data_IF_753402913273
#
_entry.id   IF_753402913273
#
_cell.length_a   1.000
_cell.length_b   1.000
_cell.length_c   1.000
_cell.angle_alpha   90.00
_cell.angle_beta   90.00
_cell.angle_gamma   90.00
#
_symmetry.space_group_name_H-M   'P 1'
#
loop_
_entity.id
_entity.type
_entity.pdbx_description
1 polymer ?
#
# COMPACT_ATOMS: atom_id res chain seq x y z
N UNK A 1 54.17 -9.38 47.92
CA UNK A 1 54.02 -8.84 49.30
C UNK A 1 52.62 -8.06 48.56
N UNK A 2 51.75 -8.50 48.58
CA UNK A 2 50.35 -8.28 49.58
C UNK A 2 50.04 -6.98 49.88
N UNK A 3 48.58 -6.95 49.39
CA UNK A 3 47.30 -6.54 50.82
C UNK A 3 46.09 -6.24 49.61
N UNK A 4 45.03 -7.29 50.29
CA UNK A 4 43.82 -6.83 49.97
C UNK A 4 42.94 -5.98 50.87
N UNK A 5 41.75 -4.84 50.62
CA UNK A 5 40.69 -4.77 51.45
C UNK A 5 39.56 -4.05 50.53
N UNK A 6 38.52 -4.29 50.04
CA UNK A 6 37.16 -4.92 51.01
C UNK A 6 36.80 -3.48 51.60
N UNK A 7 35.32 -3.01 51.77
CA UNK A 7 34.23 -3.76 51.75
C UNK A 7 33.34 -2.62 51.67
N UNK A 8 32.22 -2.61 50.76
CA UNK A 8 30.83 -2.04 50.92
C UNK A 8 29.62 -0.87 51.59
N UNK A 9 29.24 -0.31 51.17
CA UNK A 9 28.35 -0.11 52.06
C UNK A 9 27.35 0.43 50.17
N UNK A 10 26.07 -0.74 50.49
CA UNK A 10 24.48 -0.21 49.31
C UNK A 10 23.78 -0.30 50.21
N UNK A 11 22.87 0.54 49.80
CA UNK A 11 21.41 0.73 50.48
C UNK A 11 20.54 0.86 49.50
N UNK A 12 20.34 -0.73 49.23
CA UNK A 12 18.54 -1.16 49.15
C UNK A 12 17.51 -0.23 49.38
N UNK A 13 16.90 -0.31 47.99
CA UNK A 13 16.01 0.36 47.40
C UNK A 13 15.27 -0.86 46.38
N UNK A 14 15.15 -1.43 46.94
CA UNK A 14 14.24 -2.97 46.28
C UNK A 14 13.22 -2.19 46.52
N UNK A 15 12.49 -2.05 44.73
CA UNK A 15 10.87 -2.23 43.92
C UNK A 15 10.81 -2.70 43.34
N UNK A 16 10.48 -4.23 43.25
CA UNK A 16 10.01 -5.25 42.50
C UNK A 16 8.49 -5.36 42.83
N UNK A 17 7.79 -5.10 41.51
CA UNK A 17 6.20 -5.60 41.23
C UNK A 17 5.77 -5.22 40.12
N UNK A 18 6.73 -5.54 38.84
CA UNK A 18 5.78 -6.86 38.42
C UNK A 18 4.18 -7.19 38.13
N UNK A 19 3.96 -7.11 36.83
CA UNK A 19 2.84 -7.84 36.43
C UNK A 19 2.78 -7.64 34.77
N UNK A 20 3.47 -8.84 33.77
CA UNK A 20 2.55 -9.42 32.74
C UNK A 20 1.77 -8.27 31.64
N UNK A 21 2.49 -8.61 30.48
CA UNK A 21 1.84 -8.03 28.83
C UNK A 21 2.94 -8.85 27.90
N UNK A 22 3.51 -9.71 27.80
CA UNK A 22 3.89 -10.45 26.86
C UNK A 22 2.55 -11.40 26.26
N UNK A 23 2.33 -10.65 25.08
CA UNK A 23 1.36 -10.64 24.66
C UNK A 23 1.58 -11.50 23.12
N UNK A 24 1.38 -13.17 23.56
CA UNK A 24 1.20 -13.72 22.28
C UNK A 24 0.80 -13.13 21.02
N UNK A 25 1.17 -13.00 20.10
CA UNK A 25 0.48 -12.83 18.44
C UNK A 25 0.36 -13.76 17.86
N UNK A 26 0.09 -15.44 18.08
CA UNK A 26 -0.07 -16.45 17.88
C UNK A 26 -0.92 -17.16 18.99
N UNK A 27 -1.84 -17.48 18.22
CA UNK A 27 -3.31 -18.47 18.80
C UNK A 27 -4.67 -17.69 19.39
N UNK A 28 -5.37 -17.21 18.29
CA UNK A 28 -6.80 -17.41 18.84
C UNK A 28 -7.09 -17.99 17.06
N UNK A 29 -8.22 -18.97 16.95
CA UNK A 29 -8.90 -19.38 15.83
C UNK A 29 -10.05 -19.13 15.67
N UNK A 30 -10.40 -18.42 14.09
CA UNK A 30 -12.01 -17.75 14.17
C UNK A 30 -11.84 -18.88 13.11
N UNK A 31 -13.34 -19.30 13.71
CA UNK A 31 -14.28 -20.11 12.85
C UNK A 31 -14.50 -19.41 11.87
N UNK A 32 -14.29 -20.64 10.80
CA UNK A 32 -14.95 -20.12 9.47
C UNK A 32 -16.32 -19.82 9.49
N UNK A 33 -16.89 -18.65 9.30
CA UNK A 33 -18.31 -18.35 8.63
C UNK A 33 -18.33 -17.08 7.55
N UNK A 34 -17.94 -17.72 6.15
CA UNK A 34 -18.46 -16.31 5.45
C UNK A 34 -19.83 -16.19 5.22
N UNK A 35 -19.83 -14.42 5.16
CA UNK A 35 -20.44 -14.14 5.06
C UNK A 35 -20.51 -12.34 4.62
N UNK A 36 -21.41 -12.26 3.55
CA UNK A 36 -21.64 -10.81 2.50
C UNK A 36 -21.82 -9.60 3.28
N UNK A 37 -21.22 -8.41 2.90
CA UNK A 37 -21.90 -7.17 2.63
C UNK A 37 -21.31 -5.95 4.12
N UNK A 38 -20.57 -5.09 3.72
CA UNK A 38 -20.62 -3.79 4.22
C UNK A 38 -20.15 -3.21 5.90
N UNK A 39 -19.59 -2.73 5.83
CA UNK A 39 -19.54 -1.57 7.19
C UNK A 39 -18.39 -2.41 8.17
N UNK A 40 -16.98 -1.52 8.28
CA UNK A 40 -16.75 -1.63 9.56
C UNK A 40 -15.61 -2.46 10.42
N UNK A 41 -14.50 -1.89 10.13
CA UNK A 41 -13.03 -2.48 11.27
C UNK A 41 -12.71 -3.65 11.65
N UNK A 42 -12.32 -4.53 11.26
CA UNK A 42 -11.54 -5.63 11.73
C UNK A 42 -10.68 -6.17 10.85
N UNK A 43 -9.29 -5.75 11.61
CA UNK A 43 -7.78 -6.18 11.25
C UNK A 43 -7.78 -7.67 10.96
N UNK A 44 -8.44 -8.05 9.99
CA UNK A 44 -7.49 -9.26 9.67
C UNK A 44 -6.27 -8.83 9.24
N UNK A 45 -5.46 -9.27 9.09
CA UNK A 45 -3.59 -8.73 8.50
C UNK A 45 -3.95 -9.51 7.08
N UNK A 46 -5.06 -7.99 6.04
CA UNK A 46 -5.08 -8.03 5.06
C UNK A 46 -3.85 -8.05 4.52
N UNK A 47 -3.97 -8.88 3.01
CA UNK A 47 -2.70 -9.09 2.31
C UNK A 47 -2.71 -7.38 2.08
N UNK A 48 -1.60 -6.66 2.30
CA UNK A 48 -1.04 -4.91 1.68
C UNK A 48 -2.11 -4.84 0.43
N UNK A 49 -1.75 -6.06 -0.57
CA UNK A 49 -2.67 -6.47 -2.06
C UNK A 49 -3.86 -6.11 -2.03
N UNK A 50 -4.90 -5.41 -2.20
CA UNK A 50 -6.82 -5.68 -2.59
C UNK A 50 -6.68 -7.07 -3.92
N UNK A 51 -7.36 -7.72 -3.59
CA UNK A 51 -8.45 -9.04 -4.03
C UNK A 51 -8.70 -8.75 -5.33
N UNK A 52 -9.07 -7.55 -6.09
CA UNK A 52 -9.14 -7.09 -7.28
C UNK A 52 -8.27 -5.70 -8.19
N UNK A 53 -8.02 -5.86 -9.29
CA UNK A 53 -7.40 -5.53 -10.22
C UNK A 53 -7.27 -3.70 -9.91
N UNK A 54 -8.83 -3.40 -9.77
CA UNK A 54 -9.49 -2.64 -9.72
C UNK A 54 -9.06 -1.08 -7.89
N UNK A 55 -9.11 -2.45 -7.27
CA UNK A 55 -8.97 -1.84 -5.87
C UNK A 55 -7.78 -1.64 -5.77
N UNK A 56 -6.82 -2.59 -6.00
CA UNK A 56 -5.49 -1.75 -6.04
C UNK A 56 -5.07 -0.64 -6.67
N UNK A 57 -5.43 -0.38 -7.99
CA UNK A 57 -5.95 0.86 -8.07
C UNK A 57 -6.51 1.92 -7.90
N UNK A 58 -7.76 1.69 -7.09
CA UNK A 58 -8.24 2.60 -6.16
C UNK A 58 -7.19 2.89 -5.03
N UNK A 59 -6.55 1.85 -4.20
CA UNK A 59 -5.64 1.92 -3.41
C UNK A 59 -4.87 3.04 -3.51
N UNK A 60 -3.86 3.27 -4.88
CA UNK A 60 -3.01 4.16 -5.17
C UNK A 60 -3.42 5.59 -5.34
N UNK A 61 -4.76 5.76 -5.89
CA UNK A 61 -4.96 7.08 -5.88
C UNK A 61 -5.09 7.52 -4.46
N UNK A 62 -6.30 6.73 -3.83
CA UNK A 62 -6.20 6.56 -2.13
C UNK A 62 -5.14 7.25 -1.46
N UNK A 63 -3.75 6.77 -1.46
CA UNK A 63 -2.81 6.49 -0.92
C UNK A 63 -1.80 8.11 -1.68
N UNK A 64 -2.11 8.39 -2.72
CA UNK A 64 -1.19 9.89 -3.07
C UNK A 64 -2.00 10.74 -2.54
N UNK A 65 -3.81 10.57 -2.71
CA UNK A 65 -4.56 11.68 -1.58
C UNK A 65 -3.77 11.97 -0.54
N UNK A 66 -3.64 10.92 0.21
CA UNK A 66 -3.75 10.88 2.13
C UNK A 66 -2.14 11.08 2.03
N UNK A 67 -1.27 11.76 0.95
CA UNK A 67 0.46 12.09 0.54
C UNK A 67 1.34 10.78 1.35
N UNK A 68 0.51 9.73 1.21
CA UNK A 68 1.58 8.34 1.28
C UNK A 68 2.77 7.76 0.76
N UNK A 69 3.63 7.97 0.51
CA UNK A 69 3.76 7.34 -0.27
C UNK A 69 4.52 6.01 -0.20
N UNK A 70 4.05 6.04 0.99
CA UNK A 70 5.50 4.55 1.40
C UNK A 70 3.83 3.41 1.26
N UNK A 71 3.00 4.15 1.50
CA UNK A 71 1.63 3.29 1.14
C UNK A 71 1.08 2.87 -0.45
N UNK A 72 1.47 4.06 -1.17
CA UNK A 72 1.06 3.87 -2.26
C UNK A 72 2.49 2.87 -2.86
N UNK A 73 3.40 3.02 -2.51
CA UNK A 73 4.66 2.23 -2.99
C UNK A 73 4.71 0.72 -2.76
N UNK A 74 4.00 -0.02 -1.49
CA UNK A 74 3.73 -1.06 -0.86
C UNK A 74 3.05 -1.79 -1.72
N UNK A 75 2.04 -1.06 -2.84
CA UNK A 75 1.16 -1.98 -4.06
C UNK A 75 2.28 -2.13 -5.37
N UNK A 76 3.23 -1.74 -5.00
CA UNK A 76 3.85 -1.94 -6.56
C UNK A 76 5.12 -2.99 -6.46
N UNK A 77 5.26 -3.65 -7.11
CA UNK A 77 6.49 -4.96 -7.24
C UNK A 77 7.25 -3.88 -7.92
N UNK A 78 9.08 -4.62 -7.40
CA UNK A 78 10.48 -3.30 -7.59
C UNK A 78 10.15 -2.98 -9.37
N UNK A 79 9.59 -3.97 -10.19
CA UNK A 79 9.70 -3.45 -11.61
C UNK A 79 8.62 -2.16 -12.05
N UNK A 80 7.64 -2.43 -11.50
CA UNK A 80 6.33 -1.08 -11.54
C UNK A 80 6.39 -0.12 -10.71
N UNK A 81 7.31 -0.55 -9.77
CA UNK A 81 7.93 1.42 -8.78
C UNK A 81 8.76 1.91 -9.39
N UNK A 82 9.73 0.88 -10.49
CA UNK A 82 10.67 1.38 -10.99
C UNK A 82 10.02 2.20 -12.40
N UNK A 83 9.03 1.73 -13.21
CA UNK A 83 8.76 2.10 -14.36
C UNK A 83 7.71 3.40 -13.85
N UNK A 84 7.18 3.31 -12.66
CA UNK A 84 6.34 4.44 -12.51
C UNK A 84 7.02 5.59 -12.06
N UNK A 85 8.23 5.33 -11.70
CA UNK A 85 8.97 6.07 -11.10
C UNK A 85 9.73 6.94 -12.76
N UNK A 86 10.19 5.89 -13.30
CA UNK A 86 10.70 6.62 -14.79
C UNK A 86 9.82 7.55 -15.36
N UNK A 87 8.78 6.91 -15.19
CA UNK A 87 7.39 7.52 -16.19
C UNK A 87 7.38 8.99 -15.54
N UNK A 88 7.23 9.29 -14.20
CA UNK A 88 7.34 10.59 -13.61
C UNK A 88 8.50 11.07 -13.50
N UNK A 89 9.50 10.79 -14.42
CA UNK A 89 10.82 11.52 -13.93
C UNK A 89 11.51 11.35 -13.10
N UNK A 90 11.00 10.51 -12.05
CA UNK A 90 12.01 10.91 -10.62
C UNK A 90 12.77 9.38 -10.17
N UNK A 91 13.46 9.62 -9.25
CA UNK A 91 14.63 8.40 -8.55
C UNK A 91 13.68 7.27 -8.49
N UNK A 92 13.02 7.86 -7.48
CA UNK A 92 12.14 6.43 -7.17
C UNK A 92 10.55 6.58 -7.25
N UNK A 93 10.08 5.74 -6.65
CA UNK A 93 8.58 5.60 -6.40
C UNK A 93 8.09 6.55 -5.47
N UNK A 94 8.94 6.89 -4.33
CA UNK A 94 8.62 7.90 -3.14
C UNK A 94 8.46 9.13 -3.93
N UNK A 95 9.77 9.85 -4.78
CA UNK A 95 9.99 10.91 -5.24
C UNK A 95 9.09 10.77 -6.54
N UNK A 96 8.60 9.67 -6.93
CA UNK A 96 7.16 10.07 -7.88
C UNK A 96 6.09 10.64 -7.21
N UNK A 97 5.50 9.74 -6.44
CA UNK A 97 4.48 9.99 -5.87
C UNK A 97 4.22 11.59 -5.10
N UNK A 98 5.61 12.24 -4.77
CA UNK A 98 5.76 14.05 -4.42
C UNK A 98 5.39 14.57 -5.15
N UNK A 99 5.94 14.02 -7.04
CA UNK A 99 5.99 15.01 -8.32
C UNK A 99 4.06 15.22 -8.63
N UNK A 100 3.59 14.25 -8.08
CA UNK A 100 1.82 14.33 -8.21
C UNK A 100 1.47 15.20 -7.48
N UNK A 101 1.60 16.89 -8.11
CA UNK A 101 0.80 17.94 -7.23
C UNK A 101 -0.49 17.99 -7.39
N UNK A 102 -1.41 17.59 -8.00
CA UNK A 102 -2.85 17.80 -8.19
C UNK A 102 -3.57 16.79 -7.95
N UNK A 103 -3.98 16.41 -6.93
CA UNK A 103 -4.75 15.44 -6.25
C UNK A 103 -5.71 15.78 -6.18
N UNK A 104 -6.68 16.52 -6.69
CA UNK A 104 -7.79 16.76 -6.54
C UNK A 104 -8.93 15.74 -7.08
N UNK A 105 -9.84 15.22 -5.83
CA UNK A 105 -10.87 14.21 -6.58
C UNK A 105 -10.30 12.93 -6.17
N UNK A 106 -8.83 12.51 -5.90
CA UNK A 106 -8.58 11.24 -5.90
C UNK A 106 -8.88 9.80 -4.82
N UNK A 107 -9.85 10.86 -3.87
CA UNK A 107 -10.45 10.37 -2.80
C UNK A 107 -11.84 10.07 -3.24
N UNK A 108 -12.53 10.52 -4.22
CA UNK A 108 -13.59 10.15 -4.72
C UNK A 108 -13.89 9.08 -6.32
N UNK A 109 -12.55 8.68 -6.46
CA UNK A 109 -12.49 8.06 -8.15
C UNK A 109 -13.66 7.17 -8.09
N UNK A 110 -13.95 6.99 -8.94
CA UNK A 110 -14.68 5.46 -9.78
C UNK A 110 -14.22 5.07 -10.86
N UNK A 111 -14.08 3.69 -10.83
CA UNK A 111 -13.18 2.88 -11.45
C UNK A 111 -14.29 2.27 -11.97
N UNK A 112 -14.89 1.96 -13.83
CA UNK A 112 -15.83 1.48 -14.61
C UNK A 112 -15.43 -0.12 -14.58
N UNK A 113 -15.84 -1.04 -15.14
CA UNK A 113 -15.52 -2.19 -15.48
C UNK A 113 -14.79 -2.15 -17.35
N UNK A 114 -15.08 -1.33 -17.69
CA UNK A 114 -14.97 -0.57 -19.00
C UNK A 114 -13.36 -0.52 -18.64
N UNK A 115 -12.62 -0.15 -17.68
CA UNK A 115 -11.23 0.26 -17.28
C UNK A 115 -10.58 -0.87 -17.22
N UNK A 116 -11.11 -1.66 -17.02
CA UNK A 116 -10.63 -2.88 -15.95
C UNK A 116 -10.01 -4.08 -17.77
N UNK A 117 -9.05 -4.63 -18.31
CA UNK A 117 -8.98 -5.92 -18.71
C UNK A 117 -8.41 -6.58 -17.93
N UNK A 118 -8.70 -7.89 -17.80
CA UNK A 118 -8.28 -8.74 -17.17
C UNK A 118 -8.05 -9.78 -17.92
N UNK A 119 -6.93 -11.08 -18.10
CA UNK A 119 -6.42 -12.12 -19.28
C UNK A 119 -5.62 -12.80 -17.69
N UNK A 120 -6.12 -13.69 -17.31
CA UNK A 120 -5.64 -14.92 -16.42
C UNK A 120 -5.06 -13.99 -15.68
N UNK A 121 -4.08 -14.42 -15.14
CA UNK A 121 -3.57 -13.76 -13.81
C UNK A 121 -2.60 -12.62 -14.28
N UNK A 122 -2.61 -11.24 -15.34
CA UNK A 122 -2.62 -10.35 -16.10
C UNK A 122 -3.90 -9.16 -15.70
N UNK A 123 -3.58 -8.38 -15.37
CA UNK A 123 -4.67 -7.13 -15.71
C UNK A 123 -3.74 -5.62 -16.06
N UNK A 124 -4.79 -5.09 -17.42
CA UNK A 124 -4.32 -3.90 -17.27
C UNK A 124 -5.55 -2.76 -16.89
N UNK A 125 -4.99 -1.70 -16.18
CA UNK A 125 -6.23 -0.70 -15.65
C UNK A 125 -6.04 0.96 -16.59
N UNK A 126 -6.52 1.72 -17.34
CA UNK A 126 -6.20 2.39 -17.95
C UNK A 126 -7.11 4.07 -17.49
N UNK A 127 -6.65 4.75 -17.00
CA UNK A 127 -6.77 5.87 -16.13
C UNK A 127 -7.60 6.69 -16.86
N UNK A 128 -7.53 6.39 -18.61
CA UNK A 128 -8.25 7.26 -19.50
C UNK A 128 -9.55 6.77 -19.66
N UNK A 129 -9.95 5.54 -19.14
CA UNK A 129 -11.46 4.83 -19.19
C UNK A 129 -12.08 5.09 -18.39
N UNK A 130 -11.96 6.29 -17.32
CA UNK A 130 -13.09 7.12 -15.98
C UNK A 130 -12.30 8.24 -15.92
N UNK A 131 -13.20 8.53 -14.86
CA UNK A 131 -13.12 10.11 -14.97
C UNK A 131 -12.58 10.42 -13.62
N UNK A 132 -11.21 11.48 -13.45
CA UNK A 132 -10.55 11.79 -12.45
C UNK A 132 -10.50 13.53 -11.79
N UNK A 133 -11.74 13.91 -11.12
CA UNK A 133 -11.83 15.12 -10.79
C UNK A 133 -11.13 16.03 -10.36
N UNK A 134 -10.70 17.24 -11.32
CA UNK A 134 -9.58 17.97 -11.09
C UNK A 134 -7.99 17.64 -10.52
N UNK A 135 -7.77 16.17 -10.40
CA UNK A 135 -6.63 15.82 -10.32
C UNK A 135 -5.85 15.16 -11.30
N UNK A 136 -4.77 14.92 -11.90
CA UNK A 136 -4.08 14.57 -12.62
C UNK A 136 -4.37 12.75 -13.57
N UNK A 137 -4.68 12.57 -14.01
CA UNK A 137 -4.76 11.28 -14.34
C UNK A 137 -3.43 10.56 -14.51
N UNK A 138 -3.32 9.11 -13.92
CA UNK A 138 -2.38 8.60 -13.72
C UNK A 138 -0.72 7.97 -14.36
N UNK A 139 -2.17 7.47 -15.74
CA UNK A 139 -1.67 6.43 -16.85
C UNK A 139 -2.29 4.76 -16.69
N UNK A 140 -1.84 4.04 -17.39
CA UNK A 140 -1.90 2.87 -17.40
C UNK A 140 -1.09 1.68 -16.32
N UNK A 141 -1.67 1.16 -15.74
CA UNK A 141 -1.38 0.55 -14.43
C UNK A 141 -0.85 -1.15 -15.19
N UNK A 142 -0.40 -2.07 -15.25
CA UNK A 142 -0.27 -3.44 -15.03
C UNK A 142 0.15 -4.06 -14.40
N UNK A 143 -0.84 -4.95 -13.92
CA UNK A 143 -0.69 -5.75 -12.47
C UNK A 143 -1.04 -7.13 -12.50
N UNK A 144 -0.42 -7.49 -11.76
CA UNK A 144 -0.32 -9.43 -12.12
C UNK A 144 -0.96 -10.21 -10.48
N UNK A 145 -1.45 -10.48 -10.48
CA UNK A 145 -1.94 -11.88 -9.19
C UNK A 145 -1.15 -12.70 -8.97
N UNK A 146 -0.91 -12.21 -7.85
CA UNK A 146 0.02 -12.88 -6.88
C UNK A 146 -0.44 -14.52 -6.36
N UNK A 147 0.35 -15.18 -5.80
CA UNK A 147 0.41 -16.44 -4.94
C UNK A 147 -1.37 -16.66 -3.94
N UNK A 148 -0.93 -15.43 -3.62
CA UNK A 148 -1.77 -15.02 -2.47
C UNK A 148 -3.47 -14.34 -2.82
N UNK A 149 -3.45 -14.47 -3.95
CA UNK A 149 -4.57 -14.17 -5.05
C UNK A 149 -4.94 -12.11 -5.03
N UNK A 150 -3.50 -11.37 -3.98
CA UNK A 150 -3.89 -10.08 -3.72
C UNK A 150 -3.17 -9.57 -5.45
N UNK A 151 -3.59 -8.71 -5.89
CA UNK A 151 -3.27 -8.07 -7.18
C UNK A 151 -2.32 -6.86 -6.77
N UNK A 152 -1.18 -7.12 -7.81
CA UNK A 152 0.29 -6.37 -7.06
C UNK A 152 0.51 -5.29 -8.50
N UNK A 153 0.69 -4.21 -8.71
CA UNK A 153 1.26 -3.20 -9.62
C UNK A 153 2.78 -3.75 -10.13
N UNK A 154 2.82 -4.27 -11.46
CA UNK A 154 3.89 -4.85 -12.22
C UNK A 154 4.49 -4.04 -13.16
N UNK A 155 3.88 -2.82 -13.98
CA UNK A 155 3.92 -2.34 -14.60
C UNK A 155 3.19 -1.36 -14.28
N UNK A 156 3.63 -0.34 -15.24
CA UNK A 156 2.92 1.29 -15.20
C UNK A 156 3.66 2.19 -16.98
N UNK A 157 2.80 3.00 -17.06
CA UNK A 157 2.76 3.71 -18.50
C UNK A 157 2.17 4.88 -18.15
N UNK A 158 2.92 5.83 -19.08
CA UNK A 158 2.18 7.26 -18.66
C UNK A 158 0.93 7.25 -19.89
N UNK A 159 -0.21 7.56 -19.74
CA UNK A 159 -1.53 8.43 -20.27
C UNK A 159 -0.55 9.45 -21.62
N UNK A 160 -0.43 8.43 -23.19
CA UNK A 160 -0.65 9.35 -24.10
C UNK A 160 -1.62 9.65 -25.17
N UNK A 161 -2.62 10.82 -25.14
CA UNK A 161 -1.93 12.05 -24.49
C UNK A 161 -1.83 12.37 -23.25
N UNK A 162 -0.93 13.27 -22.19
CA UNK A 162 -0.85 12.96 -21.13
C UNK A 162 -2.70 13.43 -20.19
N UNK A 163 -3.42 13.96 -20.98
CA UNK A 163 -4.43 14.72 -20.62
C UNK A 163 -6.30 13.36 -21.13
N UNK A 164 -5.74 12.37 -21.86
CA UNK A 164 -6.16 11.56 -22.76
C UNK A 164 -7.09 12.22 -23.36
N UNK A 165 -7.00 13.34 -23.66
CA UNK A 165 -7.73 14.11 -24.86
C UNK A 165 -6.91 13.89 -26.24
N UNK A 166 -6.99 12.69 -26.98
CA UNK A 166 -6.72 13.09 -28.24
C UNK A 166 -7.87 13.57 -29.00
N UNK A 167 -7.43 14.78 -29.70
CA UNK A 167 -8.20 15.24 -30.22
C UNK A 167 -8.82 14.82 -31.85
#
# INVERSE_FOLDING_TARGET
MAKQGRRALVPTGMVILAVLGGVNYFLSPVDTTASTGGNGSGVQQSSVFPQSPRETVRAVYHYIAAANPDLTCALFMPSGAKAFATDFGADNCRDAVTKISNRTGYDTISIPDSAVATSGTTATVDSCQFTVEGGQRLGEFTLTKRADSGWAITGHKNSDPPDCLTG
#
